data_IF_749019246159
#
_entry.id   IF_749019246159
#
_cell.length_a   1.000
_cell.length_b   1.000
_cell.length_c   1.000
_cell.angle_alpha   90.00
_cell.angle_beta   90.00
_cell.angle_gamma   90.00
#
_symmetry.space_group_name_H-M   'P 1'
#
loop_
_entity.id
_entity.type
_entity.pdbx_description
1 polymer ?
#
# COMPACT_ATOMS: atom_id res chain seq x y z
N UNK A 1 -11.77 -17.34 -6.01
CA UNK A 1 -10.00 -18.08 -6.16
C UNK A 1 -9.06 -17.62 -5.20
N UNK A 2 -8.40 -18.62 -4.64
CA UNK A 2 -7.54 -18.12 -3.49
C UNK A 2 -6.24 -17.42 -4.30
N UNK A 3 -5.28 -17.48 -3.64
CA UNK A 3 -4.15 -17.16 -3.86
C UNK A 3 -3.52 -17.87 -4.82
N UNK A 4 -3.07 -18.11 -5.49
CA UNK A 4 -1.98 -18.85 -6.55
C UNK A 4 -3.05 -20.29 -7.41
N UNK A 5 -4.20 -20.28 -7.17
CA UNK A 5 -4.88 -20.76 -7.57
C UNK A 5 -5.39 -20.43 -9.13
N UNK A 6 -5.64 -21.42 -10.39
CA UNK A 6 -5.59 -21.27 -11.36
C UNK A 6 -7.24 -22.34 -12.15
N UNK A 7 -7.80 -22.37 -13.26
CA UNK A 7 -9.07 -22.84 -13.58
C UNK A 7 -7.96 -22.70 -14.55
N UNK A 8 -8.05 -23.74 -15.42
CA UNK A 8 -7.86 -24.15 -17.12
C UNK A 8 -9.13 -25.00 -17.73
N UNK A 9 -10.09 -23.97 -18.85
CA UNK A 9 -11.09 -24.23 -19.38
C UNK A 9 -10.68 -24.66 -20.85
N UNK A 10 -10.84 -25.60 -21.64
CA UNK A 10 -10.55 -26.65 -22.22
C UNK A 10 -11.96 -26.20 -23.34
N UNK A 11 -11.80 -26.81 -24.78
CA UNK A 11 -12.64 -26.99 -25.73
C UNK A 11 -13.25 -25.75 -26.02
N UNK A 12 -13.00 -24.38 -25.57
CA UNK A 12 -13.28 -23.22 -26.04
C UNK A 12 -13.51 -22.97 -27.62
N UNK A 13 -14.44 -22.40 -28.33
CA UNK A 13 -14.09 -22.28 -29.98
C UNK A 13 -13.25 -20.87 -29.95
N UNK A 14 -12.15 -21.22 -31.11
CA UNK A 14 -11.40 -20.01 -31.75
C UNK A 14 -12.00 -18.97 -32.29
N UNK A 15 -11.99 -17.71 -32.38
CA UNK A 15 -12.31 -16.97 -32.82
C UNK A 15 -13.69 -16.19 -31.85
N UNK A 16 -13.83 -16.46 -30.81
CA UNK A 16 -14.78 -16.26 -30.22
C UNK A 16 -14.39 -15.02 -29.27
N UNK A 17 -15.33 -13.97 -28.55
CA UNK A 17 -15.21 -12.92 -27.76
C UNK A 17 -15.44 -13.53 -26.37
N UNK A 18 -14.36 -13.12 -25.30
CA UNK A 18 -14.76 -13.72 -23.64
C UNK A 18 -14.35 -12.57 -22.81
N UNK A 19 -15.01 -12.17 -22.27
CA UNK A 19 -14.84 -11.12 -20.69
C UNK A 19 -15.04 -12.10 -19.57
N UNK A 20 -13.58 -12.28 -18.64
CA UNK A 20 -13.06 -12.86 -17.40
C UNK A 20 -13.64 -11.39 -16.49
N UNK A 21 -14.36 -11.90 -15.67
CA UNK A 21 -14.52 -10.58 -14.60
C UNK A 21 -14.62 -11.00 -13.21
N UNK A 22 -13.39 -9.92 -12.34
CA UNK A 22 -13.44 -10.32 -10.91
C UNK A 22 -14.20 -9.10 -10.13
N UNK A 23 -15.05 -10.45 -9.21
CA UNK A 23 -15.97 -9.66 -8.41
C UNK A 23 -15.35 -9.05 -7.15
N UNK A 24 -15.81 -8.35 -6.31
CA UNK A 24 -15.72 -7.37 -5.46
C UNK A 24 -14.50 -7.74 -3.96
N UNK A 25 -13.15 -7.69 -4.28
CA UNK A 25 -12.53 -8.10 -3.50
C UNK A 25 -12.03 -7.12 -2.42
N UNK A 26 -12.96 -5.73 -2.29
CA UNK A 26 -12.92 -4.68 -1.04
C UNK A 26 -12.06 -3.40 -1.57
N UNK A 27 -12.08 -2.45 -0.53
CA UNK A 27 -11.71 -1.20 -1.12
C UNK A 27 -10.04 -1.06 -0.43
N UNK A 28 -9.32 -1.78 -0.13
CA UNK A 28 -8.29 -2.37 0.81
C UNK A 28 -7.78 -2.92 -0.44
N UNK A 29 -7.84 -3.04 -1.81
CA UNK A 29 -7.18 -4.13 -2.88
C UNK A 29 -7.16 -3.10 -4.22
N UNK A 30 -6.48 -3.10 -5.15
CA UNK A 30 -6.58 -2.78 -6.50
C UNK A 30 -6.02 -3.68 -7.42
N UNK A 31 -6.82 -4.11 -7.81
CA UNK A 31 -7.05 -5.04 -8.78
C UNK A 31 -6.65 -4.50 -10.22
N UNK A 32 -5.70 -5.42 -10.67
CA UNK A 32 -5.23 -5.71 -12.23
C UNK A 32 -5.05 -6.89 -12.99
N UNK A 33 -5.36 -7.07 -14.45
CA UNK A 33 -4.62 -7.95 -14.79
C UNK A 33 -3.85 -7.67 -16.14
N UNK A 34 -3.86 -9.44 -16.68
CA UNK A 34 -2.88 -9.91 -17.52
C UNK A 34 -2.72 -10.92 -18.61
N UNK A 35 -3.11 -10.43 -19.79
CA UNK A 35 -3.37 -11.15 -20.76
C UNK A 35 -1.89 -11.91 -21.69
N UNK A 36 -1.69 -13.22 -21.38
CA UNK A 36 -0.22 -13.86 -22.59
C UNK A 36 0.59 -13.29 -22.30
N UNK A 37 0.55 -13.23 -21.32
CA UNK A 37 2.76 -12.51 -20.99
C UNK A 37 2.72 -11.25 -21.06
N UNK A 38 1.59 -10.69 -21.58
CA UNK A 38 1.74 -8.89 -21.68
C UNK A 38 1.49 -7.99 -20.30
N UNK A 39 1.81 -6.64 -20.40
CA UNK A 39 1.77 -6.01 -19.32
C UNK A 39 0.65 -5.91 -18.39
N UNK A 40 0.94 -5.64 -17.24
CA UNK A 40 -0.63 -5.36 -16.26
C UNK A 40 -1.39 -4.48 -16.71
N UNK A 41 -3.06 -4.60 -17.03
CA UNK A 41 -3.86 -3.20 -17.39
C UNK A 41 -4.55 -2.85 -15.59
N UNK A 42 -4.75 -2.14 -15.24
CA UNK A 42 -5.26 -1.45 -14.11
C UNK A 42 -7.02 -1.80 -14.78
N UNK A 43 -7.93 -2.85 -13.98
CA UNK A 43 -9.30 -3.27 -13.99
C UNK A 43 -9.55 -4.48 -13.90
N UNK A 44 -10.50 -4.59 -14.33
CA UNK A 44 -11.30 -5.50 -13.72
C UNK A 44 -11.79 -7.00 -14.25
N UNK A 45 -12.28 -6.45 -15.71
CA UNK A 45 -12.56 -7.19 -16.77
C UNK A 45 -11.50 -7.35 -18.03
N UNK A 46 -11.11 -8.49 -18.11
CA UNK A 46 -10.45 -8.77 -19.50
C UNK A 46 -11.24 -9.49 -20.14
N UNK A 47 -11.19 -8.74 -21.32
CA UNK A 47 -12.03 -9.17 -22.55
C UNK A 47 -10.39 -9.67 -23.34
N UNK A 48 -10.60 -10.56 -23.96
CA UNK A 48 -9.94 -10.87 -25.00
C UNK A 48 -10.87 -12.05 -26.47
N UNK A 49 -9.70 -12.18 -27.78
CA UNK A 49 -10.69 -13.18 -28.63
C UNK A 49 -9.49 -14.10 -28.46
N UNK A 50 -10.51 -15.33 -28.34
CA UNK A 50 -9.57 -16.63 -28.15
C UNK A 50 -9.04 -16.99 -29.55
N UNK A 51 -7.08 -17.16 -29.24
CA UNK A 51 -6.39 -17.49 -30.32
C UNK A 51 -6.73 -18.65 -31.48
N UNK A 52 -6.30 -18.61 -32.60
CA UNK A 52 -6.63 -19.78 -32.83
C UNK A 52 -5.18 -20.51 -33.13
N UNK A 53 -4.16 -20.09 -32.26
CA UNK A 53 -2.95 -20.61 -32.15
C UNK A 53 -2.77 -20.44 -30.59
N UNK A 54 -2.15 -21.94 -30.21
CA UNK A 54 -1.83 -21.76 -28.64
C UNK A 54 -3.14 -21.49 -27.55
N UNK A 55 -2.98 -21.88 -26.04
CA UNK A 55 -3.74 -21.42 -25.20
C UNK A 55 -3.58 -19.92 -24.59
N UNK A 56 -4.77 -19.13 -24.16
CA UNK A 56 -4.91 -17.76 -23.74
C UNK A 56 -4.91 -17.81 -21.79
N UNK A 57 -4.35 -17.41 -21.49
CA UNK A 57 -3.78 -17.19 -20.04
C UNK A 57 -4.26 -15.60 -19.43
N UNK A 58 -5.35 -15.25 -18.86
CA UNK A 58 -5.57 -14.36 -17.75
C UNK A 58 -5.19 -14.61 -16.48
N UNK A 59 -3.92 -13.42 -16.08
CA UNK A 59 -4.00 -13.89 -14.42
C UNK A 59 -4.58 -12.24 -13.82
N UNK A 60 -5.09 -12.74 -12.89
CA UNK A 60 -5.45 -11.37 -12.08
C UNK A 60 -4.61 -11.56 -10.64
N UNK A 61 -4.25 -9.98 -10.35
CA UNK A 61 -3.75 -9.42 -9.29
C UNK A 61 -4.46 -8.30 -8.22
N UNK A 62 -4.23 -9.06 -7.17
CA UNK A 62 -5.00 -7.98 -5.71
C UNK A 62 -3.59 -7.87 -5.24
N UNK A 63 -3.00 -6.65 -5.34
CA UNK A 63 -2.79 -5.96 -4.45
C UNK A 63 -3.53 -5.32 -3.53
N UNK A 64 -2.86 -5.38 -2.19
CA UNK A 64 -3.52 -4.93 -0.95
C UNK A 64 -2.38 -3.17 -1.03
N UNK A 65 -4.05 -2.42 -0.85
CA UNK A 65 -3.96 -0.52 -0.39
C UNK A 65 -3.55 -0.52 0.94
N UNK A 66 -3.74 -1.41 1.90
CA UNK A 66 -3.35 -1.18 3.40
C UNK A 66 -1.94 -1.16 3.21
N UNK A 67 -1.39 -0.51 3.89
CA UNK A 67 0.03 0.38 4.43
C UNK A 67 0.32 -0.47 5.14
N UNK A 68 2.04 -1.37 4.99
CA UNK A 68 2.02 -1.85 6.08
C UNK A 68 2.01 -1.06 7.76
N UNK A 69 1.79 -1.69 8.48
CA UNK A 69 1.56 -0.89 10.23
C UNK A 69 2.69 -0.44 10.11
N UNK A 70 2.69 0.99 10.33
CA UNK A 70 3.97 1.68 10.89
C UNK A 70 4.72 1.64 12.03
N UNK A 71 5.29 0.45 12.29
CA UNK A 71 6.25 -0.04 13.60
C UNK A 71 7.09 0.90 13.70
N UNK A 72 7.10 1.74 14.56
CA UNK A 72 7.85 2.86 13.82
C UNK A 72 7.69 4.19 14.06
N UNK A 73 6.64 4.75 14.15
CA UNK A 73 6.42 6.03 14.33
C UNK A 73 6.95 6.56 15.45
N UNK A 74 8.35 7.47 14.85
CA UNK A 74 9.48 7.86 16.31
C UNK A 74 8.48 8.95 16.72
N UNK A 75 8.26 9.27 18.68
CA UNK A 75 7.88 10.17 19.00
C UNK A 75 7.91 11.42 18.78
N UNK A 76 9.50 11.88 17.92
CA UNK A 76 9.77 13.06 17.77
C UNK A 76 9.00 14.10 17.38
N UNK A 77 7.88 13.19 15.86
CA UNK A 77 7.43 14.73 15.34
C UNK A 77 6.04 14.79 16.28
N UNK A 78 6.34 15.42 17.84
CA UNK A 78 5.05 16.01 18.36
C UNK A 78 5.60 17.33 18.39
N UNK A 79 4.91 18.23 18.61
CA UNK A 79 5.19 19.50 18.76
C UNK A 79 5.87 19.75 20.31
N UNK A 80 4.89 19.16 21.07
CA UNK A 80 4.91 19.24 22.56
C UNK A 80 6.06 18.85 23.10
N UNK A 81 6.89 17.59 22.55
CA UNK A 81 8.17 17.23 22.99
C UNK A 81 9.21 18.46 22.46
N UNK A 82 9.08 18.87 21.02
CA UNK A 82 10.13 20.56 20.95
C UNK A 82 9.51 21.51 22.30
N UNK A 83 8.47 21.42 22.59
CA UNK A 83 7.64 22.61 23.81
C UNK A 83 8.52 21.71 25.14
N UNK A 84 8.72 20.87 25.83
CA UNK A 84 9.20 20.07 27.01
C UNK A 84 11.00 20.61 26.80
N UNK A 85 11.45 20.41 25.76
CA UNK A 85 13.06 20.38 25.80
C UNK A 85 12.93 22.00 26.14
N UNK A 86 12.09 23.27 25.53
CA UNK A 86 12.18 24.59 25.28
C UNK A 86 12.65 25.04 26.77
N UNK A 87 11.11 24.35 27.86
CA UNK A 87 10.60 24.34 29.12
C UNK A 87 12.09 24.07 29.74
N UNK A 88 12.74 23.08 29.51
CA UNK A 88 13.78 22.25 30.62
C UNK A 88 15.19 23.79 30.04
N UNK A 89 15.48 23.90 29.08
CA UNK A 89 16.35 24.82 28.71
C UNK A 89 16.27 26.12 29.93
N UNK A 90 15.09 26.39 29.59
CA UNK A 90 14.60 28.39 30.20
C UNK A 90 14.71 27.70 31.80
N UNK A 91 14.43 26.51 32.37
CA UNK A 91 13.98 26.30 33.68
C UNK A 91 15.72 25.86 33.86
N UNK A 92 16.70 25.78 33.38
CA UNK A 92 18.24 26.07 33.84
C UNK A 92 18.81 27.00 33.73
N UNK A 93 18.54 27.65 32.52
CA UNK A 93 18.92 29.28 32.24
C UNK A 93 18.74 29.52 33.56
N UNK A 94 17.12 30.37 34.14
CA UNK A 94 16.50 30.39 35.24
C UNK A 94 17.37 30.75 36.54
N UNK A 95 17.36 29.11 36.95
CA UNK A 95 17.94 28.61 37.74
C UNK A 95 19.82 29.20 38.40
N UNK A 96 20.20 29.24 36.89
CA UNK A 96 22.03 29.98 36.82
C UNK A 96 21.90 30.91 37.27
N UNK A 97 21.33 31.85 37.04
CA UNK A 97 20.81 32.91 37.19
C UNK A 97 20.71 33.64 38.32
N UNK A 98 19.40 33.07 38.70
CA UNK A 98 19.01 33.36 40.63
C UNK A 98 20.06 32.87 41.02
N UNK A 99 20.89 31.86 40.95
CA UNK A 99 21.72 31.45 42.08
C UNK A 99 23.19 32.13 41.83
N UNK A 100 23.46 32.94 40.58
CA UNK A 100 24.45 34.23 40.14
C UNK A 100 23.80 35.62 41.09
N UNK A 101 22.73 35.70 41.05
CA UNK A 101 22.15 36.80 42.16
C UNK A 101 22.20 36.85 43.48
N UNK A 102 22.15 35.57 43.99
CA UNK A 102 22.15 35.12 45.03
C UNK A 102 23.23 34.76 46.12
N UNK A 103 24.43 35.20 45.06
CA UNK A 103 26.08 35.20 45.71
C UNK A 103 26.07 36.52 45.85
N UNK A 104 25.62 37.46 45.40
CA UNK A 104 25.81 39.29 45.23
C UNK A 104 24.92 39.67 46.55
N UNK A 105 24.50 39.55 46.89
CA UNK A 105 23.95 39.78 48.44
C UNK A 105 24.40 38.99 49.28
#
# INVERSE_FOLDING_TARGET
MAKDESVDISCLPTGWTYTVTETDPGKNYKTSYKLNGSNATDGRAAEFRTSTTGNDEVTFTNASTVAPPETGRTIHDSEWILLLIVVLIISAGGMTFLRKMKKRY
#
